data_IF_219820872139
#
_entry.id   IF_219820872139
#
_cell.length_a   1.000
_cell.length_b   1.000
_cell.length_c   1.000
_cell.angle_alpha   90.00
_cell.angle_beta   90.00
_cell.angle_gamma   90.00
#
_symmetry.space_group_name_H-M   'P 1'
#
loop_
_entity.id
_entity.type
_entity.pdbx_description
1 polymer ?
#
# COMPACT_ATOMS: atom_id res chain seq x y z
N UNK A 1 7.23 -8.71 13.66
CA UNK A 1 5.60 -8.85 14.01
C UNK A 1 6.00 -7.05 14.18
N UNK A 2 5.12 -6.31 13.44
CA UNK A 2 4.91 -4.94 13.65
C UNK A 2 3.91 -4.96 13.89
N UNK A 3 3.85 -4.44 15.97
CA UNK A 3 2.74 -4.41 16.45
C UNK A 3 1.56 -2.96 16.02
N UNK A 4 0.46 -3.62 16.51
CA UNK A 4 -0.65 -2.47 16.29
C UNK A 4 -0.47 -0.76 16.42
N UNK A 5 0.50 -1.24 18.27
CA UNK A 5 0.83 0.10 18.28
C UNK A 5 1.48 1.06 17.15
N UNK A 6 2.58 0.07 16.67
CA UNK A 6 3.77 0.70 15.68
C UNK A 6 2.83 1.66 14.42
N UNK A 7 2.14 0.70 13.91
CA UNK A 7 1.25 1.49 13.04
C UNK A 7 0.54 2.35 13.08
N UNK A 8 -0.11 2.87 14.61
CA UNK A 8 -0.83 3.50 14.62
C UNK A 8 0.74 4.84 14.98
N UNK A 9 1.71 5.13 15.91
CA UNK A 9 2.38 5.44 15.97
C UNK A 9 3.33 6.21 14.63
N UNK A 10 2.82 5.58 13.37
CA UNK A 10 3.77 6.02 12.13
C UNK A 10 2.47 6.30 11.22
N UNK A 11 1.37 6.82 11.20
CA UNK A 11 0.14 7.66 10.70
C UNK A 11 0.38 8.67 11.13
N UNK A 12 -0.07 9.77 10.17
CA UNK A 12 -0.54 11.30 10.37
C UNK A 12 -1.20 11.11 11.61
N UNK A 13 -1.94 12.20 12.56
CA UNK A 13 -2.99 11.76 13.48
C UNK A 13 -4.05 11.79 12.89
N UNK A 14 -4.57 12.31 11.44
CA UNK A 14 -5.74 12.19 10.91
C UNK A 14 -6.22 10.34 10.79
N UNK A 15 -5.37 9.79 10.37
CA UNK A 15 -5.49 8.36 10.03
C UNK A 15 -5.44 7.62 11.34
N UNK A 16 -4.57 7.99 12.24
CA UNK A 16 -4.43 7.37 13.77
C UNK A 16 -5.92 6.91 14.41
N UNK A 17 -6.67 8.52 13.98
CA UNK A 17 -8.01 8.38 14.53
C UNK A 17 -9.07 6.98 14.32
N UNK A 18 -8.73 7.14 12.80
CA UNK A 18 -9.60 5.98 11.83
C UNK A 18 -9.23 4.43 12.51
N UNK A 19 -7.94 4.41 12.83
CA UNK A 19 -7.11 2.68 13.62
C UNK A 19 -7.71 2.71 14.66
N UNK A 20 -7.89 3.33 15.58
CA UNK A 20 -8.35 3.08 17.00
C UNK A 20 -9.27 2.55 17.06
N UNK A 21 -10.08 2.87 15.86
CA UNK A 21 -11.93 2.00 16.41
C UNK A 21 -11.76 0.51 15.69
N UNK A 22 -10.62 -0.10 14.96
CA UNK A 22 -10.52 -1.81 14.71
C UNK A 22 -10.44 -2.65 15.25
N UNK A 23 -10.69 -3.87 15.21
CA UNK A 23 -10.43 -4.72 16.11
C UNK A 23 -9.18 -5.51 15.74
N UNK A 24 -8.33 -6.35 16.64
CA UNK A 24 -6.92 -6.91 15.54
C UNK A 24 -6.86 -7.66 14.51
N UNK A 25 -8.33 -8.53 14.69
CA UNK A 25 -8.91 -8.98 13.92
C UNK A 25 -8.88 -8.31 12.12
N UNK A 26 -9.57 -7.86 12.65
CA UNK A 26 -9.53 -6.38 11.60
C UNK A 26 -8.06 -5.87 10.69
N UNK A 27 -7.28 -5.61 12.01
CA UNK A 27 -6.17 -5.28 11.61
C UNK A 27 -5.21 -6.09 10.96
N UNK A 28 -5.68 -7.35 11.30
CA UNK A 28 -4.34 -8.26 10.74
C UNK A 28 -5.11 -8.44 9.48
N UNK A 29 -6.18 -8.01 9.38
CA UNK A 29 -6.50 -8.44 7.18
C UNK A 29 -6.32 -7.44 6.61
N UNK A 30 -5.89 -5.95 7.21
CA UNK A 30 -5.97 -4.82 6.51
C UNK A 30 -4.37 -4.69 6.41
N UNK A 31 -3.34 -5.05 6.99
CA UNK A 31 -2.09 -5.22 7.28
C UNK A 31 -1.27 -5.99 6.27
N UNK A 32 -2.09 -6.80 5.04
CA UNK A 32 -1.68 -7.64 4.23
C UNK A 32 -2.21 -6.64 2.72
N UNK A 33 -1.73 -7.13 1.47
CA UNK A 33 -1.86 -6.49 0.38
C UNK A 33 -2.82 -7.42 0.38
N UNK A 34 -4.46 -6.42 -0.25
CA UNK A 34 -5.64 -7.01 -0.66
C UNK A 34 -5.35 -7.41 -2.42
N UNK A 35 -6.62 -7.89 -2.82
CA UNK A 35 -6.91 -8.16 -4.14
C UNK A 35 -7.92 -7.60 -4.76
N UNK A 36 -7.88 -7.16 -5.54
CA UNK A 36 -8.84 -6.71 -6.09
C UNK A 36 -8.89 -7.26 -7.70
N UNK A 37 -10.19 -7.29 -8.39
CA UNK A 37 -10.65 -7.76 -9.32
C UNK A 37 -10.60 -6.88 -10.96
N UNK A 38 -9.96 -6.18 -11.26
CA UNK A 38 -9.74 -5.07 -12.10
C UNK A 38 -10.74 -4.78 -13.19
N UNK A 39 -10.44 -6.11 -13.91
CA UNK A 39 -11.05 -6.63 -15.34
C UNK A 39 -12.38 -6.96 -15.25
N UNK A 40 -12.61 -7.38 -14.03
CA UNK A 40 -14.24 -7.85 -13.90
C UNK A 40 -15.01 -6.51 -13.57
N UNK A 41 -14.74 -5.18 -13.23
CA UNK A 41 -15.34 -3.70 -13.08
C UNK A 41 -14.99 -2.91 -14.23
N UNK A 42 -15.88 -3.71 -15.32
CA UNK A 42 -16.56 -3.03 -16.88
C UNK A 42 -16.85 -2.14 -16.73
N UNK A 43 -17.60 -1.41 -15.94
CA UNK A 43 -18.97 -1.04 -15.60
C UNK A 43 -19.08 -0.51 -14.42
N UNK A 44 -20.07 0.96 -14.19
CA UNK A 44 -20.26 1.30 -12.46
C UNK A 44 -21.12 0.21 -12.07
N UNK A 45 -22.32 0.00 -13.26
CA UNK A 45 -23.35 -1.04 -12.47
C UNK A 45 -22.74 -2.46 -11.75
N UNK A 46 -21.73 -2.97 -11.72
CA UNK A 46 -20.78 -3.86 -11.27
C UNK A 46 -20.45 -3.30 -9.67
N UNK A 47 -20.47 -2.09 -9.93
CA UNK A 47 -20.30 -2.07 -8.15
C UNK A 47 -21.36 -1.70 -7.16
N UNK A 48 -22.65 -1.77 -7.78
CA UNK A 48 -23.83 -2.14 -7.57
C UNK A 48 -23.82 -3.81 -6.92
N UNK A 49 -22.99 -4.28 -7.65
CA UNK A 49 -23.52 -5.55 -7.28
C UNK A 49 -23.21 -6.52 -5.61
N UNK A 50 -24.31 -7.30 -5.25
CA UNK A 50 -24.35 -7.83 -3.48
C UNK A 50 -23.46 -8.87 -2.93
N UNK A 51 -22.68 -9.34 -4.03
CA UNK A 51 -21.80 -10.41 -3.68
C UNK A 51 -20.49 -10.26 -4.18
N UNK A 52 -19.63 -11.12 -3.39
CA UNK A 52 -18.51 -11.37 -4.03
C UNK A 52 -17.79 -12.04 -5.43
N UNK A 53 -17.58 -11.55 -6.55
CA UNK A 53 -17.71 -12.72 -7.30
C UNK A 53 -16.64 -13.59 -7.15
N UNK A 54 -16.80 -14.92 -8.20
CA UNK A 54 -15.80 -16.16 -8.14
C UNK A 54 -14.41 -16.05 -8.35
N UNK A 55 -13.26 -16.51 -7.81
CA UNK A 55 -11.84 -16.81 -8.20
C UNK A 55 -11.78 -16.26 -9.27
N UNK A 56 -12.38 -16.95 -10.31
CA UNK A 56 -12.44 -16.77 -12.07
C UNK A 56 -12.21 -15.54 -12.44
N UNK A 57 -13.01 -14.29 -11.62
CA UNK A 57 -13.38 -13.71 -12.18
C UNK A 57 -12.40 -12.39 -11.26
N UNK A 58 -11.64 -13.38 -10.73
CA UNK A 58 -10.11 -12.20 -10.14
C UNK A 58 -8.88 -12.56 -10.91
N UNK A 59 -9.05 -12.66 -12.66
CA UNK A 59 -8.25 -13.05 -13.56
C UNK A 59 -7.70 -11.84 -13.60
N UNK A 60 -6.33 -11.21 -14.34
CA UNK A 60 -5.55 -10.25 -14.51
C UNK A 60 -5.10 -10.04 -15.79
N UNK A 61 -5.66 -9.77 -16.69
CA UNK A 61 -4.99 -9.65 -18.15
C UNK A 61 -3.12 -8.95 -18.07
N UNK A 62 -3.15 -8.16 -17.03
CA UNK A 62 -2.02 -8.04 -17.15
C UNK A 62 -0.85 -8.76 -17.02
N UNK A 63 -1.48 -9.87 -15.96
CA UNK A 63 -0.47 -10.88 -15.47
C UNK A 63 -0.83 -12.39 -16.14
N UNK A 64 -1.23 -12.51 -17.19
CA UNK A 64 -2.29 -13.30 -17.32
C UNK A 64 -2.45 -14.32 -16.31
N UNK A 65 -2.78 -14.70 -15.27
CA UNK A 65 -3.26 -14.91 -14.43
C UNK A 65 -4.28 -15.21 -13.05
N UNK A 66 -4.85 -15.95 -12.74
CA UNK A 66 -5.84 -16.08 -11.96
C UNK A 66 -5.14 -15.80 -10.13
N UNK A 67 -5.52 -15.54 -9.06
CA UNK A 67 -5.07 -15.07 -7.78
C UNK A 67 -5.06 -16.28 -7.27
N UNK A 68 -4.56 -16.44 -6.24
CA UNK A 68 -4.30 -17.86 -5.44
C UNK A 68 -5.79 -18.06 -4.37
N UNK A 69 -5.96 -19.00 -4.38
CA UNK A 69 -6.87 -19.86 -3.30
C UNK A 69 -6.79 -18.95 -2.16
N UNK A 70 -5.38 -18.98 -1.38
CA UNK A 70 -5.20 -18.22 0.00
C UNK A 70 -5.54 -16.77 -0.20
N UNK A 71 -5.69 -15.77 -1.58
CA UNK A 71 -5.84 -14.57 -1.71
C UNK A 71 -7.06 -14.22 -1.80
N UNK A 72 -7.50 -15.39 -2.55
CA UNK A 72 -9.40 -15.48 -2.01
C UNK A 72 -10.02 -15.40 -1.49
N UNK A 73 -9.95 -16.65 -0.41
CA UNK A 73 -10.03 -16.63 0.79
C UNK A 73 -9.60 -15.79 1.55
N UNK A 74 -8.63 -15.03 1.51
CA UNK A 74 -8.61 -13.64 2.43
C UNK A 74 -9.91 -12.76 2.10
N UNK A 75 -9.93 -12.64 0.41
CA UNK A 75 -11.08 -11.33 0.19
C UNK A 75 -12.41 -12.16 0.49
N UNK A 76 -12.29 -13.11 1.15
CA UNK A 76 -13.72 -13.69 1.40
C UNK A 76 -13.93 -13.29 2.93
N UNK A 77 -12.68 -13.37 3.65
CA UNK A 77 -12.93 -12.54 4.97
C UNK A 77 -13.26 -11.61 4.98
N UNK A 78 -12.48 -10.67 4.88
CA UNK A 78 -12.22 -9.51 4.46
C UNK A 78 -13.84 -8.93 4.28
N UNK A 79 -14.55 -9.34 2.99
CA UNK A 79 -16.18 -9.51 2.51
C UNK A 79 -16.74 -9.78 4.09
N UNK A 80 -16.53 -10.36 4.83
CA UNK A 80 -17.68 -10.92 6.00
C UNK A 80 -17.54 -10.46 7.42
N UNK A 81 -15.58 -10.16 7.80
CA UNK A 81 -15.69 -9.27 8.80
C UNK A 81 -15.92 -7.85 8.72
N UNK A 82 -15.86 -7.42 8.02
CA UNK A 82 -16.14 -5.50 7.11
C UNK A 82 -17.62 -5.70 7.18
N UNK A 83 -18.43 -6.86 7.18
CA UNK A 83 -19.65 -6.75 6.71
C UNK A 83 -19.89 -6.16 5.79
N UNK A 84 -19.27 -6.33 4.31
CA UNK A 84 -19.79 -5.77 3.13
C UNK A 84 -20.88 -5.64 2.27
N UNK A 85 -21.67 -5.24 1.92
CA UNK A 85 -22.57 -5.24 1.13
C UNK A 85 -22.16 -5.21 -0.17
N UNK A 86 -21.71 -4.63 -1.03
CA UNK A 86 -21.37 -4.46 -2.56
C UNK A 86 -20.08 -4.47 -2.85
N UNK A 87 -20.05 -4.28 -4.48
CA UNK A 87 -18.81 -4.29 -4.84
C UNK A 87 -17.78 -3.11 -4.75
N UNK A 88 -18.74 -1.57 -4.32
CA UNK A 88 -18.38 -0.31 -4.72
C UNK A 88 -17.90 0.13 -2.88
N UNK A 89 -18.48 -0.67 -2.01
CA UNK A 89 -17.96 -0.74 -0.58
C UNK A 89 -16.68 -1.98 -0.54
N UNK A 90 -16.04 -3.08 -1.31
CA UNK A 90 -15.32 -3.96 -1.34
C UNK A 90 -14.12 -2.66 -2.13
N UNK A 91 -14.53 -1.82 -3.01
CA UNK A 91 -13.10 -0.95 -4.00
C UNK A 91 -12.91 -0.28 -2.97
N UNK A 92 -13.83 0.91 -2.05
CA UNK A 92 -13.90 1.56 -1.52
C UNK A 92 -12.61 1.53 -0.37
N UNK A 93 -13.26 0.55 0.33
CA UNK A 93 -12.20 -0.29 1.75
C UNK A 93 -10.92 -0.81 0.73
N UNK A 94 -10.82 -1.64 -0.18
CA UNK A 94 -9.07 -1.61 -1.24
C UNK A 94 -8.48 -0.93 -0.97
N UNK A 95 -8.99 0.38 -2.02
CA UNK A 95 -8.37 1.57 -2.18
C UNK A 95 -8.13 2.48 -1.22
N UNK A 96 -8.90 2.80 -0.03
CA UNK A 96 -8.48 3.14 1.12
C UNK A 96 -6.97 2.27 1.86
N UNK A 97 -7.34 1.05 2.30
CA UNK A 97 -6.18 0.28 2.46
C UNK A 97 -4.96 0.30 1.55
N UNK A 98 -4.77 0.05 0.32
CA UNK A 98 -3.75 0.52 -0.53
C UNK A 98 -3.19 2.30 -0.02
N UNK A 99 -3.81 2.67 -0.24
CA UNK A 99 -3.44 4.25 -0.07
C UNK A 99 -2.19 4.59 1.62
N UNK A 100 -3.20 3.84 3.06
CA UNK A 100 -3.14 3.43 4.13
C UNK A 100 -1.01 2.95 4.08
N UNK A 101 -1.07 1.93 4.02
CA UNK A 101 -0.28 1.10 3.45
C UNK A 101 1.33 1.58 2.70
N UNK A 102 0.95 2.23 1.81
CA UNK A 102 2.01 3.11 0.76
C UNK A 102 2.04 4.43 2.24
N UNK A 103 1.54 4.97 2.45
CA UNK A 103 1.48 6.58 3.56
C UNK A 103 2.38 5.87 4.60
N UNK A 104 2.16 4.57 5.43
CA UNK A 104 2.75 3.55 6.33
C UNK A 104 4.14 3.75 6.12
N UNK A 105 4.32 2.75 5.06
CA UNK A 105 5.67 2.55 4.69
C UNK A 105 6.84 3.78 4.01
N UNK A 106 6.14 4.85 3.41
CA UNK A 106 6.86 5.81 2.76
C UNK A 106 6.69 6.88 3.94
N UNK A 107 6.29 7.27 4.86
CA UNK A 107 6.58 7.87 6.42
C UNK A 107 7.91 6.84 6.97
N UNK A 108 7.86 6.16 7.21
CA UNK A 108 8.75 5.07 7.51
C UNK A 108 9.64 4.98 6.78
N UNK A 109 10.10 4.89 5.65
CA UNK A 109 11.45 5.40 4.42
C UNK A 109 12.00 6.55 4.99
N UNK A 110 10.89 7.77 4.74
CA UNK A 110 11.20 8.96 4.91
C UNK A 110 12.11 9.63 6.82
N UNK A 111 11.73 8.91 7.58
CA UNK A 111 12.22 8.81 8.77
C UNK A 111 13.71 8.17 9.28
N UNK A 112 13.55 6.92 8.16
CA UNK A 112 14.72 5.94 7.96
C UNK A 112 16.17 7.12 6.98
N UNK A 113 15.67 7.18 5.69
CA UNK A 113 16.56 8.28 5.13
C UNK A 113 16.65 9.36 6.32
N UNK A 114 15.98 10.32 7.08
CA UNK A 114 16.42 11.21 7.41
C UNK A 114 17.25 10.76 8.92
N UNK A 115 17.46 9.51 9.20
CA UNK A 115 18.02 9.24 10.40
C UNK A 115 19.82 8.66 9.83
N UNK A 116 19.69 7.80 8.88
CA UNK A 116 20.19 7.57 8.01
C UNK A 116 21.17 8.03 7.31
N UNK A 117 20.94 9.29 6.68
CA UNK A 117 21.46 9.92 5.15
C UNK A 117 21.52 11.56 5.86
N UNK A 118 20.11 11.76 6.71
CA UNK A 118 19.74 13.34 7.26
C UNK A 118 19.30 13.88 5.42
N UNK A 119 18.78 13.47 4.69
CA UNK A 119 18.18 13.59 3.39
C UNK A 119 16.85 13.09 3.95
N UNK A 120 16.22 14.53 3.46
CA UNK A 120 14.26 14.13 3.20
C UNK A 120 13.95 13.85 1.87
N UNK A 121 13.83 12.41 1.42
CA UNK A 121 13.61 11.61 0.40
C UNK A 121 12.59 12.37 -0.26
N UNK A 122 11.59 13.46 0.21
CA UNK A 122 10.63 14.40 -0.32
C UNK A 122 11.40 15.28 -1.47
N UNK A 123 13.17 15.66 -1.14
CA UNK A 123 13.16 16.76 -1.43
C UNK A 123 13.74 15.94 -3.31
N UNK A 124 13.50 14.52 -3.60
CA UNK A 124 14.12 14.13 -4.54
C UNK A 124 12.70 13.17 -5.42
N UNK A 125 13.13 13.58 -6.99
CA UNK A 125 12.43 13.12 -8.00
C UNK A 125 11.36 11.37 -7.80
N UNK A 126 13.29 10.90 -7.32
CA UNK A 126 13.11 9.47 -7.56
C UNK A 126 14.54 8.88 -6.59
N UNK A 127 13.98 7.48 -5.82
CA UNK A 127 15.15 6.87 -5.29
C UNK A 127 16.60 7.18 -5.53
N UNK A 128 17.19 6.56 -6.76
CA UNK A 128 18.31 6.63 -7.29
C UNK A 128 18.84 8.15 -7.23
N UNK A 129 18.35 8.90 -7.27
CA UNK A 129 18.74 10.92 -6.80
C UNK A 129 18.89 11.17 -5.26
N UNK A 130 18.00 10.43 -4.37
CA UNK A 130 18.68 10.28 -3.08
C UNK A 130 19.48 9.25 -2.59
N UNK A 131 20.18 8.32 -3.31
CA UNK A 131 20.91 7.86 -3.40
C UNK A 131 22.17 8.07 -3.80
N UNK A 132 21.82 8.33 -4.61
CA UNK A 132 23.21 9.28 -5.48
C UNK A 132 23.84 9.94 -4.51
N UNK A 133 22.96 11.17 -3.84
CA UNK A 133 23.31 12.35 -2.83
C UNK A 133 23.58 11.81 -1.54
N UNK A 134 23.24 10.92 -1.16
CA UNK A 134 23.28 10.09 0.01
C UNK A 134 24.67 9.24 -0.28
N UNK A 135 24.97 8.82 -1.24
CA UNK A 135 26.93 8.26 -1.47
C UNK A 135 27.60 9.61 -1.81
N UNK A 136 27.53 11.10 -2.81
CA UNK A 136 28.50 12.06 -2.33
C UNK A 136 28.52 12.15 -1.10
N UNK A 137 27.38 12.52 -0.29
CA UNK A 137 27.51 12.97 1.08
C UNK A 137 28.79 12.01 2.21
N UNK A 138 28.34 10.86 2.10
CA UNK A 138 29.10 9.70 2.74
C UNK A 138 30.31 9.42 2.30
N UNK A 139 30.51 9.67 1.30
CA UNK A 139 32.12 9.43 0.80
C UNK A 139 32.53 10.75 0.95
N UNK A 140 32.21 12.14 0.88
CA UNK A 140 32.83 13.33 0.52
C UNK A 140 33.28 13.89 -0.64
N UNK A 141 32.95 12.80 -1.81
CA UNK A 141 33.67 12.94 -2.94
C UNK A 141 33.53 13.69 -3.84
N UNK A 142 34.39 14.58 -5.04
CA UNK A 142 33.96 15.97 -5.24
C UNK A 142 33.91 15.46 -6.73
N UNK A 143 32.67 15.50 -7.40
CA UNK A 143 32.85 15.17 -9.02
C UNK A 143 33.40 16.63 -9.36
N UNK A 144 33.70 15.99 -11.00
CA UNK A 144 34.68 16.79 -11.28
C UNK A 144 33.48 17.29 -12.82
N UNK A 145 33.96 18.12 -13.55
CA UNK A 145 32.88 18.81 -14.43
C UNK A 145 33.11 17.75 -15.84
N UNK A 146 32.33 17.30 -16.54
CA UNK A 146 32.52 16.38 -17.40
C UNK A 146 32.82 17.35 -18.48
N UNK A 147 34.13 16.84 -18.90
CA UNK A 147 34.59 17.40 -20.56
C UNK A 147 34.64 16.72 -21.42
N UNK A 148 34.43 15.62 -21.32
CA UNK A 148 34.40 14.41 -22.54
C UNK A 148 33.27 14.95 -23.54
N UNK A 149 33.16 15.52 -25.18
CA UNK A 149 32.18 15.73 -25.93
C UNK A 149 32.64 14.66 -27.18
#
# INVERSE_FOLDING_TARGET
MISKVLIIAILPQNIEVQLIRITDNEFNLLTRKSVFLYDYIDSWERFTETYLPSKTNFYSQLYDECITDQDYQHALDVWKTFNIKTLGEYSDLYLKNDVLLLAAIFENFGRTCLLAYELDPLHFYIAPGLAFDAMLKTTGVQLELLTDI
#
